data_IF_506695542029
#
_entry.id   IF_506695542029
#
_cell.length_a   1.000
_cell.length_b   1.000
_cell.length_c   1.000
_cell.angle_alpha   90.00
_cell.angle_beta   90.00
_cell.angle_gamma   90.00
#
_symmetry.space_group_name_H-M   'P 1'
#
loop_
_entity.id
_entity.type
_entity.pdbx_description
1 polymer ?
#
# COMPACT_ATOMS: atom_id res chain seq x y z
N UNK A 1 -15.84 18.47 -3.18
CA UNK A 1 -15.80 17.65 -1.78
C UNK A 1 -15.14 16.80 -2.31
N UNK A 2 -13.83 16.49 -1.41
CA UNK A 2 -12.92 15.63 -1.37
C UNK A 2 -13.69 14.14 -1.06
N UNK A 3 -13.39 12.98 -1.54
CA UNK A 3 -13.41 11.91 -0.81
C UNK A 3 -12.49 10.42 -0.87
N UNK A 4 -12.21 9.99 -0.15
CA UNK A 4 -11.70 8.59 0.17
C UNK A 4 -11.60 7.53 -0.96
N UNK A 5 -11.13 7.63 -1.69
CA UNK A 5 -11.29 6.13 -2.68
C UNK A 5 -10.53 4.98 -1.95
N UNK A 6 -10.33 4.68 -0.90
CA UNK A 6 -9.48 3.43 -0.37
C UNK A 6 -8.93 2.89 -1.49
N UNK A 7 -9.27 1.26 -1.89
CA UNK A 7 -8.50 0.47 -2.29
C UNK A 7 -8.59 0.68 -3.76
N UNK A 8 -9.03 1.95 -4.28
CA UNK A 8 -9.47 2.36 -5.70
C UNK A 8 -7.45 3.26 -5.65
N UNK A 9 -6.99 3.65 -4.51
CA UNK A 9 -5.56 3.92 -4.48
C UNK A 9 -4.50 2.93 -5.21
N UNK A 10 -4.75 1.75 -5.07
CA UNK A 10 -4.01 0.64 -5.55
C UNK A 10 -3.37 0.87 -7.01
N UNK A 11 -4.70 1.34 -7.65
CA UNK A 11 -4.31 1.31 -9.51
C UNK A 11 -3.41 2.56 -9.43
N UNK A 12 -3.23 3.72 -8.78
CA UNK A 12 -1.77 4.82 -8.68
C UNK A 12 -0.52 3.93 -8.42
N UNK A 13 -0.79 2.83 -7.48
CA UNK A 13 0.54 2.11 -7.48
C UNK A 13 0.69 1.58 -8.67
N UNK A 14 0.11 0.72 -9.40
CA UNK A 14 0.28 -0.02 -10.53
C UNK A 14 0.51 1.05 -11.71
N UNK A 15 0.17 2.00 -11.86
CA UNK A 15 0.82 3.08 -13.00
C UNK A 15 2.53 3.40 -12.80
N UNK A 16 2.47 4.01 -11.33
CA UNK A 16 3.43 4.44 -11.44
C UNK A 16 4.72 3.57 -11.27
N UNK A 17 4.38 2.01 -10.46
CA UNK A 17 5.55 1.38 -11.02
C UNK A 17 5.57 0.78 -12.10
N UNK A 18 4.95 0.94 -13.10
CA UNK A 18 4.86 0.89 -14.65
C UNK A 18 5.55 2.25 -15.43
N UNK A 19 5.67 2.99 -15.18
CA UNK A 19 6.55 4.14 -14.68
C UNK A 19 7.71 3.91 -14.82
N UNK A 20 8.02 3.33 -13.64
CA UNK A 20 9.45 3.61 -12.93
C UNK A 20 9.92 2.31 -13.83
N UNK A 21 9.34 1.40 -13.83
CA UNK A 21 9.74 0.46 -15.08
C UNK A 21 10.31 0.76 -16.25
N UNK A 22 9.07 1.31 -17.42
CA UNK A 22 9.44 1.97 -18.52
C UNK A 22 10.60 2.47 -18.34
N UNK A 23 10.96 3.66 -17.49
CA UNK A 23 12.29 4.26 -17.28
C UNK A 23 13.44 3.88 -16.46
N UNK A 24 13.46 2.37 -16.56
CA UNK A 24 14.42 1.85 -16.27
C UNK A 24 15.34 1.51 -14.79
N UNK A 25 14.10 2.30 -13.91
CA UNK A 25 14.36 2.27 -12.51
C UNK A 25 14.54 0.84 -12.11
N UNK A 26 13.81 0.08 -12.41
CA UNK A 26 14.30 -1.22 -11.86
C UNK A 26 12.53 -2.14 -13.21
N UNK A 27 12.87 -3.18 -12.72
CA UNK A 27 11.84 -4.46 -13.25
C UNK A 27 10.76 -5.22 -13.11
N UNK A 28 9.96 -5.61 -13.56
CA UNK A 28 8.84 -6.07 -12.88
C UNK A 28 9.27 -7.33 -11.96
N UNK A 29 10.61 -8.20 -12.04
CA UNK A 29 11.09 -9.50 -12.42
C UNK A 29 12.21 -8.95 -10.96
N UNK A 30 11.99 -7.65 -10.58
CA UNK A 30 13.19 -7.26 -9.69
C UNK A 30 12.60 -7.97 -8.28
N UNK A 31 13.76 -8.14 -7.69
CA UNK A 31 13.72 -8.89 -6.06
C UNK A 31 13.71 -7.82 -5.03
N UNK A 32 12.43 -7.85 -4.56
CA UNK A 32 12.19 -7.02 -3.14
C UNK A 32 13.63 -7.24 -2.12
N UNK A 33 13.91 -8.25 -1.62
CA UNK A 33 15.39 -8.49 -1.00
C UNK A 33 16.09 -7.31 -1.12
N UNK A 34 16.16 -7.00 -2.94
CA UNK A 34 17.44 -5.92 -3.22
C UNK A 34 17.23 -4.99 -2.88
N UNK A 35 15.83 -4.45 -2.54
CA UNK A 35 15.39 -2.88 -1.94
C UNK A 35 14.99 -2.94 -0.31
N UNK A 36 14.61 -4.32 0.42
CA UNK A 36 14.22 -4.63 1.52
C UNK A 36 15.36 -5.68 1.92
N UNK A 37 15.96 -5.66 2.50
CA UNK A 37 16.99 -6.52 2.84
C UNK A 37 16.76 -7.57 4.03
N UNK A 38 15.68 -6.75 5.13
CA UNK A 38 15.91 -7.18 5.92
C UNK A 38 14.22 -7.84 6.23
N UNK A 39 13.80 -7.56 5.18
CA UNK A 39 12.08 -8.17 5.02
C UNK A 39 12.05 -9.81 5.19
N UNK A 40 10.54 -10.19 5.85
CA UNK A 40 10.84 -11.56 6.49
C UNK A 40 9.52 -11.95 5.81
N UNK A 41 9.14 -13.04 5.03
CA UNK A 41 7.81 -13.68 5.14
C UNK A 41 7.95 -15.20 5.60
N UNK A 42 6.92 -15.56 5.96
CA UNK A 42 6.73 -17.09 6.98
C UNK A 42 7.36 -18.30 6.00
N UNK A 43 7.34 -18.31 4.47
CA UNK A 43 8.21 -19.36 4.02
C UNK A 43 9.99 -18.68 3.83
N UNK A 44 10.96 -19.48 4.59
CA UNK A 44 12.46 -18.90 4.40
C UNK A 44 12.67 -18.37 2.99
N UNK A 45 12.42 -18.74 2.12
CA UNK A 45 13.05 -18.82 0.84
C UNK A 45 12.02 -17.19 -0.02
N UNK A 46 10.58 -17.58 0.94
CA UNK A 46 9.43 -16.12 0.04
C UNK A 46 10.20 -14.73 0.14
N UNK A 47 11.20 -14.47 1.08
CA UNK A 47 11.50 -13.29 0.91
C UNK A 47 12.46 -13.22 -0.23
N UNK A 48 13.42 -13.63 -0.63
CA UNK A 48 14.36 -14.19 -1.68
C UNK A 48 13.65 -13.85 -2.82
N UNK A 49 12.40 -15.17 -2.98
CA UNK A 49 12.00 -15.00 -4.41
C UNK A 49 10.36 -13.91 -4.72
N UNK A 50 10.29 -13.45 -3.32
CA UNK A 50 9.52 -12.19 -3.77
C UNK A 50 9.93 -10.99 -5.22
N UNK A 51 8.97 -10.69 -6.03
CA UNK A 51 9.59 -9.54 -6.81
C UNK A 51 8.57 -8.72 -7.01
N UNK A 52 8.73 -7.42 -7.21
CA UNK A 52 7.70 -6.32 -7.28
C UNK A 52 6.46 -7.06 -8.07
N UNK A 53 6.61 -7.92 -8.88
CA UNK A 53 5.35 -8.13 -9.91
C UNK A 53 4.51 -8.75 -8.94
N UNK A 54 4.65 -9.50 -7.98
CA UNK A 54 4.33 -10.75 -6.90
C UNK A 54 3.64 -9.59 -5.66
N UNK A 55 3.78 -8.40 -5.68
CA UNK A 55 3.44 -7.41 -4.71
C UNK A 55 2.14 -6.40 -4.91
N UNK A 56 2.12 -7.00 -6.94
CA UNK A 56 1.35 -5.52 -6.68
C UNK A 56 0.10 -6.43 -7.53
N UNK A 57 0.44 -7.75 -7.90
CA UNK A 57 -0.62 -8.75 -8.13
C UNK A 57 -0.98 -9.50 -6.89
N UNK A 58 -1.26 -9.66 -6.09
CA UNK A 58 -1.31 -10.08 -4.34
C UNK A 58 -1.35 -11.55 -4.04
N UNK A 59 0.37 -11.82 -4.84
CA UNK A 59 1.18 -13.08 -5.06
C UNK A 59 1.93 -13.04 -4.01
N UNK A 60 1.95 -12.53 -2.60
CA UNK A 60 3.29 -12.46 -2.22
C UNK A 60 3.05 -13.81 -1.12
N UNK A 61 2.09 -14.61 -1.23
CA UNK A 61 1.57 -15.56 -0.58
C UNK A 61 1.63 -15.77 1.25
N UNK A 62 1.20 -14.42 1.73
CA UNK A 62 0.59 -14.68 3.01
C UNK A 62 -0.89 -14.51 3.12
N UNK A 63 -1.29 -15.05 3.90
CA UNK A 63 -2.83 -14.89 4.07
C UNK A 63 -3.69 -14.48 3.86
N UNK A 64 -4.78 -14.17 3.05
CA UNK A 64 -5.75 -13.04 2.57
C UNK A 64 -6.13 -12.18 4.11
N UNK A 65 -5.61 -10.70 3.68
CA UNK A 65 -6.05 -9.44 4.76
C UNK A 65 -5.37 -10.37 6.53
N UNK A 66 -4.08 -10.54 6.56
CA UNK A 66 -3.52 -10.68 7.52
C UNK A 66 -3.00 -8.87 8.09
N UNK A 67 -3.68 -8.76 9.11
CA UNK A 67 -3.45 -7.82 9.94
C UNK A 67 -3.87 -6.93 9.35
N UNK A 68 -5.25 -7.06 8.73
CA UNK A 68 -6.17 -5.85 9.17
C UNK A 68 -7.19 -5.57 9.81
N UNK A 69 -7.11 -6.22 11.41
CA UNK A 69 -7.22 -6.03 11.99
C UNK A 69 -6.69 -5.07 12.92
N UNK A 70 -5.56 -5.31 12.65
CA UNK A 70 -4.06 -4.41 13.62
C UNK A 70 -4.73 -2.78 12.81
N UNK A 71 -4.75 -3.12 11.40
CA UNK A 71 -4.62 -1.55 10.66
C UNK A 71 -5.68 -0.95 11.43
N UNK A 72 -6.83 -1.70 11.82
CA UNK A 72 -8.16 -1.11 12.46
C UNK A 72 -8.00 -0.50 13.67
N UNK A 73 -7.20 -0.82 14.43
CA UNK A 73 -6.91 -0.98 15.68
C UNK A 73 -5.25 0.17 15.71
N UNK A 74 -5.10 1.17 14.45
CA UNK A 74 -4.31 2.27 14.31
C UNK A 74 -2.91 1.45 14.56
N UNK A 75 -2.60 0.10 14.54
CA UNK A 75 -1.19 -0.44 14.38
C UNK A 75 -0.22 0.21 12.91
N UNK A 76 1.08 1.12 13.55
CA UNK A 76 1.85 1.80 12.69
C UNK A 76 2.13 0.18 11.70
N UNK A 77 2.04 1.07 10.31
CA UNK A 77 2.74 0.41 8.83
C UNK A 77 3.87 -0.35 9.49
N UNK A 78 5.02 0.40 9.76
CA UNK A 78 6.17 -0.20 9.77
C UNK A 78 6.52 -1.51 10.69
N UNK A 79 5.26 -1.59 11.94
CA UNK A 79 5.27 -2.38 12.68
C UNK A 79 4.66 -3.82 12.43
N UNK A 80 3.52 -3.48 11.29
CA UNK A 80 2.84 -4.65 10.76
C UNK A 80 4.01 -5.16 9.38
N UNK A 81 4.64 -4.47 8.70
CA UNK A 81 5.67 -5.19 7.88
C UNK A 81 6.68 -5.72 8.41
N UNK A 82 6.90 -5.42 9.71
CA UNK A 82 8.21 -6.09 10.07
C UNK A 82 7.71 -7.46 10.52
N UNK A 83 6.54 -7.57 10.76
CA UNK A 83 5.88 -8.81 11.33
C UNK A 83 5.21 -9.83 10.25
N UNK A 84 5.27 -9.05 9.03
CA UNK A 84 4.69 -10.23 8.03
C UNK A 84 5.33 -11.75 8.22
N UNK A 85 6.61 -11.79 8.68
CA UNK A 85 7.12 -13.04 8.80
C UNK A 85 6.38 -13.71 10.24
N UNK A 86 5.46 -13.44 10.50
CA UNK A 86 4.52 -14.13 11.44
C UNK A 86 2.96 -14.19 11.01
N UNK A 87 3.11 -13.59 9.91
CA UNK A 87 1.91 -13.92 9.22
C UNK A 87 1.30 -15.75 8.35
N UNK A 88 0.58 -15.96 8.45
CA UNK A 88 0.06 -17.40 8.13
C UNK A 88 0.41 -17.68 6.54
N UNK A 89 1.73 -18.45 6.32
CA UNK A 89 1.54 -18.80 4.67
C UNK A 89 0.70 -19.51 4.22
N UNK A 90 0.55 -19.06 2.66
CA UNK A 90 -0.60 -19.99 1.82
C UNK A 90 0.23 -20.63 0.52
N UNK A 91 1.35 -19.97 -0.09
CA UNK A 91 2.00 -20.69 -1.19
C UNK A 91 3.57 -19.89 -1.11
N UNK A 92 4.17 -20.35 -1.97
CA UNK A 92 5.52 -19.52 -2.21
C UNK A 92 5.05 -18.26 -3.22
N UNK A 93 5.80 -17.23 -3.24
CA UNK A 93 5.61 -15.92 -4.17
C UNK A 93 5.15 -16.28 -5.07
N UNK A 94 4.22 -15.57 -5.99
CA UNK A 94 4.27 -15.79 -7.30
C UNK A 94 3.55 -17.06 -8.01
N UNK A 95 2.86 -17.94 -6.42
CA UNK A 95 2.24 -19.01 -7.01
C UNK A 95 0.58 -19.05 -6.06
N UNK A 96 0.18 -18.15 -5.70
CA UNK A 96 -1.32 -18.08 -5.62
C UNK A 96 -1.78 -16.87 -4.81
N UNK A 97 -2.96 -16.24 -5.40
CA UNK A 97 -3.48 -15.13 -5.08
C UNK A 97 -3.82 -15.33 -3.72
N UNK A 98 -3.83 -14.17 -3.00
CA UNK A 98 -3.93 -13.62 -1.45
C UNK A 98 -4.34 -11.74 -1.02
N UNK A 99 -5.33 -11.52 -1.49
CA UNK A 99 -5.68 -9.88 -1.02
C UNK A 99 -4.86 -9.66 0.00
N UNK A 100 -3.69 -8.57 -0.39
CA UNK A 100 -3.25 -8.11 1.10
C UNK A 100 -2.87 -6.81 1.27
N UNK A 101 -3.22 -5.78 2.26
CA UNK A 101 -2.89 -4.46 2.60
C UNK A 101 -1.48 -4.06 3.33
N UNK A 102 -1.24 -4.90 3.50
CA UNK A 102 0.20 -5.06 4.64
C UNK A 102 1.41 -4.97 3.49
N UNK A 103 1.22 -6.60 3.06
CA UNK A 103 2.41 -7.02 2.11
C UNK A 103 2.17 -6.28 1.10
N UNK A 104 0.98 -5.29 -0.03
CA UNK A 104 0.79 -4.85 -0.98
C UNK A 104 1.57 -3.37 -1.00
N UNK A 105 1.59 -2.82 0.60
CA UNK A 105 2.11 -1.60 1.08
C UNK A 105 4.04 -1.25 0.43
N UNK A 106 4.44 -2.69 0.82
CA UNK A 106 6.13 -2.92 0.37
C UNK A 106 6.28 -1.94 -0.68
N UNK A 107 5.21 -1.79 -1.56
CA UNK A 107 5.89 -0.88 -3.02
C UNK A 107 6.05 0.24 -2.35
N UNK A 108 5.53 0.95 -1.62
CA UNK A 108 5.85 2.19 -0.97
C UNK A 108 7.57 2.49 -0.78
N UNK A 109 7.87 1.23 0.35
CA UNK A 109 9.26 1.08 0.61
C UNK A 109 10.28 0.60 -0.62
N UNK A 110 10.12 -0.05 -1.36
CA UNK A 110 10.87 -0.53 -2.80
C UNK A 110 10.72 0.59 -3.75
N UNK A 111 9.54 1.67 -3.79
CA UNK A 111 9.83 3.41 -4.59
C UNK A 111 10.83 4.14 -3.91
N UNK A 112 10.52 4.25 -2.54
CA UNK A 112 11.49 4.80 -1.67
C UNK A 112 12.67 4.46 -1.78
N UNK A 113 13.12 3.26 -1.96
CA UNK A 113 14.64 2.60 -2.03
C UNK A 113 15.30 2.85 -3.18
N UNK A 114 14.48 3.01 -4.44
CA UNK A 114 14.92 2.90 -5.57
C UNK A 114 14.98 4.45 -5.65
N UNK A 115 14.47 4.91 -5.83
CA UNK A 115 14.16 6.72 -6.01
C UNK A 115 14.46 7.97 -4.83
N UNK A 116 14.64 7.31 -3.76
CA UNK A 116 15.04 8.44 -2.62
C UNK A 116 13.64 9.12 -2.38
N UNK A 117 12.51 9.01 -3.13
CA UNK A 117 11.42 9.95 -2.58
C UNK A 117 10.45 8.88 -2.24
N UNK A 118 9.78 9.75 -1.31
CA UNK A 118 7.95 8.86 -0.90
C UNK A 118 7.44 8.77 -1.53
N UNK A 119 6.20 7.44 -2.16
CA UNK A 119 5.90 6.88 -2.58
C UNK A 119 4.80 8.22 -2.94
N UNK A 120 4.16 9.07 -2.51
CA UNK A 120 2.97 10.03 -2.25
C UNK A 120 4.25 11.06 -3.11
N UNK A 121 4.93 11.18 -3.26
CA UNK A 121 5.48 12.75 -3.72
C UNK A 121 5.68 11.98 -5.21
N UNK A 122 6.59 10.80 -5.32
CA UNK A 122 6.67 10.19 -6.99
C UNK A 122 4.83 10.02 -7.42
N UNK A 123 3.98 10.07 -7.22
CA UNK A 123 3.07 9.68 -7.67
C UNK A 123 1.99 11.46 -8.04
N UNK A 124 2.76 12.29 -7.05
CA UNK A 124 2.24 13.78 -7.24
C UNK A 124 2.96 14.27 -8.56
N UNK A 125 4.21 14.19 -8.68
CA UNK A 125 5.30 14.40 -9.63
C UNK A 125 4.70 14.04 -10.90
N UNK A 126 4.64 12.25 -10.95
CA UNK A 126 4.55 11.92 -11.97
C UNK A 126 3.33 11.65 -12.83
N UNK A 127 2.07 11.28 -11.97
CA UNK A 127 0.87 11.32 -12.23
C UNK A 127 -0.35 12.61 -11.98
N UNK A 128 -0.50 13.01 -10.86
CA UNK A 128 -1.66 14.18 -10.24
C UNK A 128 -1.26 15.33 -10.93
N UNK A 129 -0.01 15.53 -10.85
CA UNK A 129 0.59 17.13 -11.39
C UNK A 129 0.43 17.59 -13.14
N UNK A 130 1.09 16.39 -13.53
CA UNK A 130 0.81 16.24 -15.19
C UNK A 130 -0.21 16.29 -15.56
N UNK A 131 -1.49 15.65 -14.79
CA UNK A 131 -2.75 15.66 -15.14
C UNK A 131 -3.73 16.37 -14.66
N UNK A 132 -3.24 17.65 -14.28
CA UNK A 132 -4.03 18.66 -13.74
C UNK A 132 -5.01 18.29 -12.62
N UNK A 133 -4.46 16.88 -11.83
CA UNK A 133 -5.04 16.28 -10.61
C UNK A 133 -4.78 17.26 -9.59
N UNK A 134 -4.78 18.62 -9.18
CA UNK A 134 -4.34 19.02 -8.08
C UNK A 134 -5.44 19.15 -6.73
N UNK A 135 -6.32 18.62 -6.34
CA UNK A 135 -7.08 18.10 -5.34
C UNK A 135 -6.99 17.08 -5.13
N UNK A 136 -6.29 16.06 -6.20
CA UNK A 136 -5.82 14.55 -5.32
C UNK A 136 -4.71 14.45 -4.64
N UNK A 137 -5.08 13.68 -3.42
CA UNK A 137 -3.93 13.84 -2.07
C UNK A 137 -3.78 12.47 -1.40
N UNK A 138 -2.51 12.28 -0.88
CA UNK A 138 -2.75 11.03 0.12
C UNK A 138 -2.80 11.77 1.11
N UNK A 139 -3.30 10.62 2.47
CA UNK A 139 -3.03 11.32 3.66
C UNK A 139 -3.67 11.53 4.12
N UNK A 140 -4.09 11.02 5.71
CA UNK A 140 -5.35 11.84 6.13
C UNK A 140 -5.24 13.06 6.43
N UNK A 141 -4.39 13.56 7.03
CA UNK A 141 -3.96 15.17 7.45
C UNK A 141 -4.35 16.31 6.00
N UNK A 142 -4.04 15.50 5.25
CA UNK A 142 -4.14 16.28 3.82
C UNK A 142 -5.05 16.04 3.38
N UNK A 143 -5.99 15.11 3.85
CA UNK A 143 -7.94 15.22 3.14
C UNK A 143 -8.43 15.66 3.97
N UNK A 144 -8.21 15.93 6.03
CA UNK A 144 -9.12 16.71 6.61
C UNK A 144 -9.21 18.15 6.57
N UNK A 145 -7.68 18.34 5.95
CA UNK A 145 -7.42 19.92 5.54
C UNK A 145 -8.09 20.71 4.75
N UNK A 146 -8.85 19.63 4.04
CA UNK A 146 -9.22 20.21 2.70
C UNK A 146 -11.02 20.89 3.11
N UNK A 147 -11.25 21.89 2.78
CA UNK A 147 -12.25 22.64 3.06
C UNK A 147 -13.69 21.52 3.23
N UNK A 148 -13.65 20.92 2.04
CA UNK A 148 -15.03 20.16 1.82
C UNK A 148 -14.45 18.26 2.05
N UNK A 149 -14.62 17.74 2.94
CA UNK A 149 -14.18 16.29 2.64
C UNK A 149 -15.36 15.54 3.28
N UNK A 150 -15.43 14.02 2.61
CA UNK A 150 -16.68 13.05 2.52
C UNK A 150 -16.14 12.52 4.58
N UNK A 151 -17.00 12.69 5.11
CA UNK A 151 -16.32 12.21 6.78
C UNK A 151 -16.98 10.40 6.54
N UNK A 152 -16.11 9.48 7.29
CA UNK A 152 -16.89 8.24 7.43
C UNK A 152 -17.54 8.52 7.81
N UNK A 153 -18.93 7.54 7.85
CA UNK A 153 -20.38 7.38 8.82
C UNK A 153 -20.26 5.87 8.63
N UNK A 154 -20.63 5.15 10.15
CA UNK A 154 -21.47 3.97 10.47
C UNK A 154 -22.83 3.85 10.47
N UNK A 155 -23.50 2.92 9.66
CA UNK A 155 -24.72 2.51 10.43
C UNK A 155 -24.92 2.15 11.98
N UNK A 156 -25.71 3.43 12.47
CA UNK A 156 -26.29 3.24 14.08
C UNK A 156 -27.43 2.85 13.93
N UNK A 157 -28.13 3.01 15.41
CA UNK A 157 -30.01 2.30 15.12
C UNK A 157 -30.46 3.71 14.84
N UNK A 158 -30.25 4.44 15.16
CA UNK A 158 -31.20 5.75 14.67
C UNK A 158 -30.85 6.83 13.62
N UNK A 159 -29.91 5.64 12.83
CA UNK A 159 -29.71 6.64 11.27
C UNK A 159 -27.41 6.31 11.22
N UNK A 160 -27.17 7.26 10.54
CA UNK A 160 -25.71 7.29 10.14
C UNK A 160 -25.11 8.16 11.39
N UNK A 161 -24.20 7.71 11.56
CA UNK A 161 -22.98 7.97 12.78
C UNK A 161 -22.02 8.26 12.29
N UNK A 162 -21.60 9.62 12.04
CA UNK A 162 -19.87 10.32 12.29
C UNK A 162 -19.16 9.26 12.72
N UNK A 163 -18.18 9.30 12.17
CA UNK A 163 -16.83 8.49 13.15
C UNK A 163 -16.08 9.11 12.92
N UNK A 164 -14.62 8.58 13.13
CA UNK A 164 -13.34 9.63 13.19
C UNK A 164 -12.89 8.42 11.71
N UNK A 165 -12.03 9.14 11.31
CA UNK A 165 -10.96 8.85 9.94
C UNK A 165 -9.84 8.31 10.80
N UNK A 166 -9.38 6.85 10.36
CA UNK A 166 -8.24 6.09 11.22
C UNK A 166 -6.81 6.53 10.32
N UNK A 167 -5.76 6.71 11.08
CA UNK A 167 -4.70 7.54 10.48
C UNK A 167 -4.41 6.58 9.72
N UNK A 168 -3.75 5.17 10.30
CA UNK A 168 -3.42 3.88 9.49
C UNK A 168 -3.92 4.05 7.95
N UNK A 169 -4.86 3.90 7.75
CA UNK A 169 -5.81 4.03 6.06
C UNK A 169 -5.53 4.68 5.27
N UNK A 170 -4.59 5.96 5.41
CA UNK A 170 -4.34 6.91 4.75
C UNK A 170 -3.15 7.07 4.59
N UNK A 171 -2.22 6.07 5.29
CA UNK A 171 -0.51 6.54 4.71
C UNK A 171 -0.37 5.77 3.31
#
# INVERSE_FOLDING_TARGET
TAYRIASLSKTFAGVLTGMLVRDGIFSWESRVSGFMPALRLPNEQGAELLTIRDILSHQVGVATRAFDRDIQADQPYPVLAARLGEAPATCLPGSCYAYQNVAFSLIGDVVFAATGDFFYREVEKRLFHPLGMYSATYGRDALESTPSWARPHVRGARGWVPVRAQATYYR
#
